data_IF_681226571203
#
_entry.id   IF_681226571203
#
_cell.length_a   1.000
_cell.length_b   1.000
_cell.length_c   1.000
_cell.angle_alpha   90.00
_cell.angle_beta   90.00
_cell.angle_gamma   90.00
#
_symmetry.space_group_name_H-M   'P 1'
#
loop_
_entity.id
_entity.type
_entity.pdbx_description
1 polymer ?
#
# COMPACT_ATOMS: atom_id res chain seq x y z
N UNK A 1 -24.11 29.40 -46.55
CA UNK A 1 -24.64 27.41 -46.59
C UNK A 1 -25.00 27.63 -45.20
N UNK A 2 -26.48 27.67 -44.80
CA UNK A 2 -27.06 27.50 -43.38
C UNK A 2 -27.48 26.00 -43.09
N UNK A 3 -26.83 26.05 -42.03
CA UNK A 3 -26.54 24.85 -41.35
C UNK A 3 -28.29 24.29 -40.82
N UNK A 4 -29.22 23.29 -41.06
CA UNK A 4 -30.00 23.39 -40.40
C UNK A 4 -30.35 22.45 -39.38
N UNK A 5 -30.27 22.48 -38.18
CA UNK A 5 -29.88 21.61 -37.07
C UNK A 5 -31.54 20.72 -36.76
N UNK A 6 -31.33 19.42 -35.98
CA UNK A 6 -32.79 19.07 -35.72
C UNK A 6 -33.12 19.60 -34.78
N UNK A 7 -34.80 19.90 -34.73
CA UNK A 7 -35.56 20.61 -33.86
C UNK A 7 -35.55 19.66 -32.61
N UNK A 8 -35.15 20.32 -31.06
CA UNK A 8 -34.65 19.78 -29.91
C UNK A 8 -36.49 19.29 -29.50
N UNK A 9 -37.58 19.62 -29.71
CA UNK A 9 -38.31 18.92 -29.71
C UNK A 9 -39.06 17.99 -30.15
N UNK A 10 -38.20 17.64 -31.08
CA UNK A 10 -38.28 16.06 -32.05
C UNK A 10 -37.87 14.81 -31.36
N UNK A 11 -36.61 15.03 -30.39
CA UNK A 11 -35.63 13.97 -29.75
C UNK A 11 -36.27 13.14 -28.87
N UNK A 12 -36.70 12.34 -29.13
CA UNK A 12 -37.31 11.22 -28.05
C UNK A 12 -36.15 11.33 -27.05
N UNK A 13 -36.74 11.34 -25.89
CA UNK A 13 -35.93 10.82 -24.59
C UNK A 13 -34.72 11.79 -23.99
N UNK A 14 -35.71 13.03 -23.79
CA UNK A 14 -34.64 14.23 -22.93
C UNK A 14 -35.97 14.74 -22.15
N UNK A 15 -36.79 13.49 -20.92
CA UNK A 15 -37.54 14.27 -19.82
C UNK A 15 -36.51 15.11 -19.09
N UNK A 16 -36.95 16.26 -18.58
CA UNK A 16 -36.21 17.21 -17.88
C UNK A 16 -35.96 16.52 -16.24
N UNK A 17 -35.51 15.31 -16.03
CA UNK A 17 -35.52 14.91 -14.75
C UNK A 17 -34.91 13.36 -14.82
N UNK A 18 -34.34 12.81 -15.98
CA UNK A 18 -33.73 11.45 -16.06
C UNK A 18 -32.64 11.52 -15.69
N UNK A 19 -32.10 12.26 -14.25
CA UNK A 19 -30.81 12.05 -13.75
C UNK A 19 -30.86 10.73 -12.54
N UNK A 20 -30.44 9.31 -12.99
CA UNK A 20 -30.14 8.31 -11.74
C UNK A 20 -29.86 8.56 -10.66
N UNK A 21 -30.14 8.91 -9.14
CA UNK A 21 -29.43 9.57 -8.43
C UNK A 21 -28.19 8.80 -8.72
N UNK A 22 -26.76 9.68 -8.13
CA UNK A 22 -25.69 9.15 -7.65
C UNK A 22 -25.90 8.16 -6.82
N UNK A 23 -25.69 7.09 -7.48
CA UNK A 23 -25.86 6.05 -5.81
C UNK A 23 -25.95 4.40 -6.41
N UNK A 24 -26.57 4.39 -7.86
CA UNK A 24 -27.02 3.22 -8.55
C UNK A 24 -25.84 2.54 -9.68
N UNK A 25 -24.65 3.27 -9.59
CA UNK A 25 -23.73 2.43 -9.99
C UNK A 25 -23.09 1.18 -8.95
N UNK A 26 -23.09 0.18 -8.72
CA UNK A 26 -22.80 -0.72 -8.10
C UNK A 26 -21.34 0.09 -7.42
N UNK A 27 -20.56 -0.19 -6.56
CA UNK A 27 -19.07 -0.07 -6.19
C UNK A 27 -18.51 -1.39 -6.81
N UNK A 28 -18.51 -1.38 -8.51
CA UNK A 28 -18.76 -2.53 -8.75
C UNK A 28 -17.49 -2.24 -10.36
N UNK A 29 -16.81 -1.43 -10.11
CA UNK A 29 -15.66 -1.40 -10.99
C UNK A 29 -14.32 -0.35 -9.88
N UNK A 30 -13.71 -1.51 -9.39
CA UNK A 30 -12.57 -1.31 -8.16
C UNK A 30 -11.76 -2.65 -8.24
N UNK A 31 -12.09 -3.11 -8.53
CA UNK A 31 -11.67 -4.94 -8.60
C UNK A 31 -10.35 -5.27 -8.08
N UNK A 32 -9.74 -4.30 -7.88
CA UNK A 32 -8.25 -4.98 -6.73
C UNK A 32 -8.11 -4.34 -5.32
N UNK A 33 -9.26 -3.04 -5.15
CA UNK A 33 -8.60 -2.53 -3.86
C UNK A 33 -9.29 -3.60 -2.49
N UNK A 34 -10.05 -4.58 -3.23
CA UNK A 34 -10.88 -5.08 -2.11
C UNK A 34 -10.22 -6.50 -1.71
N UNK A 35 -9.10 -6.68 -2.12
CA UNK A 35 -8.18 -8.21 -2.36
C UNK A 35 -6.95 -7.63 -1.90
N UNK A 36 -6.43 -6.27 -1.36
CA UNK A 36 -4.67 -6.09 -1.45
C UNK A 36 -4.63 -5.04 -0.33
N UNK A 37 -5.53 -3.95 0.00
CA UNK A 37 -5.05 -3.66 1.61
C UNK A 37 -5.84 -3.66 2.97
N UNK A 38 -4.65 -4.85 3.55
CA UNK A 38 -4.52 -4.95 5.04
C UNK A 38 -3.46 -4.37 5.11
N UNK A 39 -3.91 -2.98 5.64
CA UNK A 39 -3.16 -1.74 6.82
C UNK A 39 -2.70 -2.98 7.45
N UNK A 40 -1.59 -2.98 7.58
CA UNK A 40 -0.93 -3.68 8.09
C UNK A 40 -0.56 -2.68 9.39
N UNK A 41 -1.05 -2.47 10.90
CA UNK A 41 -1.09 -1.90 11.47
C UNK A 41 0.47 -1.81 12.50
N UNK A 42 0.62 -0.43 12.73
CA UNK A 42 1.86 -0.30 13.34
C UNK A 42 2.49 -1.24 14.10
N UNK A 43 3.57 -1.49 13.53
CA UNK A 43 4.48 -2.76 14.42
C UNK A 43 4.79 -2.72 16.20
N UNK A 44 4.69 -4.32 16.55
CA UNK A 44 4.38 -4.04 17.83
C UNK A 44 5.55 -3.18 18.71
N UNK A 45 5.66 -2.34 19.91
CA UNK A 45 6.39 -1.21 20.54
C UNK A 45 7.41 -2.60 21.06
N UNK A 46 7.20 -4.04 20.72
CA UNK A 46 8.29 -4.62 21.26
C UNK A 46 9.64 -4.87 20.01
N UNK A 47 8.85 -5.12 18.50
CA UNK A 47 9.44 -5.31 17.97
C UNK A 47 10.97 -4.41 18.02
N UNK A 48 11.19 -3.08 17.68
CA UNK A 48 12.55 -2.69 17.92
C UNK A 48 13.44 -2.69 18.57
N UNK A 49 13.14 -3.34 20.38
CA UNK A 49 13.81 -4.13 21.45
C UNK A 49 14.22 -4.89 20.87
N UNK A 50 13.78 -5.90 20.31
CA UNK A 50 14.01 -7.19 20.07
C UNK A 50 15.29 -7.14 18.47
N UNK A 51 15.11 -6.07 17.54
CA UNK A 51 15.43 -5.76 16.71
C UNK A 51 17.06 -5.17 17.67
N UNK A 52 17.30 -4.47 18.14
CA UNK A 52 18.18 -4.06 18.96
C UNK A 52 18.84 -5.08 19.71
N UNK A 53 18.22 -5.60 20.78
CA UNK A 53 18.89 -7.17 20.82
C UNK A 53 19.29 -7.69 19.94
N UNK A 54 18.71 -7.94 19.03
CA UNK A 54 19.53 -8.97 18.28
C UNK A 54 20.62 -8.47 17.25
N UNK A 55 20.67 -7.22 16.94
CA UNK A 55 21.85 -6.30 16.75
C UNK A 55 23.09 -6.31 17.85
N UNK A 56 22.87 -5.83 18.85
CA UNK A 56 23.99 -6.28 20.37
C UNK A 56 24.16 -7.46 20.07
N UNK A 57 23.50 -8.66 20.33
CA UNK A 57 24.21 -9.63 20.46
C UNK A 57 25.00 -10.15 19.46
N UNK A 58 24.62 -9.63 17.86
CA UNK A 58 25.31 -9.70 17.06
C UNK A 58 26.90 -9.33 16.78
N UNK A 59 26.83 -8.32 17.44
CA UNK A 59 27.96 -7.24 17.77
C UNK A 59 28.87 -7.84 18.18
N UNK A 60 28.35 -8.13 19.27
CA UNK A 60 29.00 -8.93 20.83
C UNK A 60 29.28 -10.29 20.39
N UNK A 61 28.74 -11.10 19.64
CA UNK A 61 29.23 -11.89 19.20
C UNK A 61 30.36 -11.99 17.69
N UNK A 62 30.47 -10.76 17.04
CA UNK A 62 31.53 -10.61 15.91
C UNK A 62 32.70 -10.17 16.55
N UNK A 63 32.61 -9.04 17.85
CA UNK A 63 33.53 -8.75 18.57
C UNK A 63 34.52 -9.93 19.69
N UNK A 64 33.73 -10.71 20.14
CA UNK A 64 34.21 -11.74 20.81
C UNK A 64 35.23 -12.90 19.75
N UNK A 65 34.36 -13.38 18.41
CA UNK A 65 35.19 -14.03 17.80
C UNK A 65 36.21 -13.39 17.13
N UNK A 66 36.49 -12.29 16.77
CA UNK A 66 37.55 -11.09 16.42
C UNK A 66 38.77 -11.49 17.54
N UNK A 67 38.06 -11.14 18.87
CA UNK A 67 39.30 -11.42 19.93
C UNK A 67 39.75 -12.75 19.55
N UNK A 68 39.15 -13.68 19.52
CA UNK A 68 39.90 -15.03 19.87
C UNK A 68 40.81 -15.38 18.62
N UNK A 69 40.13 -15.14 17.31
CA UNK A 69 40.88 -14.77 16.14
C UNK A 69 42.42 -14.30 16.68
N UNK A 70 42.31 -12.99 16.92
CA UNK A 70 43.81 -11.97 17.19
C UNK A 70 44.50 -12.77 18.06
N UNK A 71 43.75 -13.64 19.16
CA UNK A 71 44.80 -13.78 20.12
C UNK A 71 45.05 -15.42 19.93
N UNK A 72 44.35 -15.95 18.89
CA UNK A 72 45.31 -17.27 18.35
C UNK A 72 46.24 -16.99 17.56
N UNK A 73 46.28 -15.90 16.38
CA UNK A 73 47.58 -15.36 15.65
C UNK A 73 48.53 -14.80 16.31
N UNK A 74 48.08 -13.98 17.66
CA UNK A 74 49.35 -13.69 18.41
C UNK A 74 50.44 -15.07 19.24
N UNK A 75 49.35 -16.15 19.22
CA UNK A 75 50.14 -16.90 19.73
C UNK A 75 50.66 -18.38 19.47
N UNK A 76 50.65 -18.28 17.87
CA UNK A 76 51.53 -19.04 16.94
C UNK A 76 52.77 -18.07 16.43
#
# INVERSE_FOLDING_TARGET
>A
MSWQGPDPSRTPGLEPGGGVPPGETPPGEGGTSAITHQEKGPAPKWVPWVVIGAIGLMVLLVALFMLVRVFLMASS
#
